data_IF_262943257870
#
_entry.id   IF_262943257870
#
_cell.length_a   1.000
_cell.length_b   1.000
_cell.length_c   1.000
_cell.angle_alpha   90.00
_cell.angle_beta   90.00
_cell.angle_gamma   90.00
#
_symmetry.space_group_name_H-M   'P 1'
#
loop_
_entity.id
_entity.type
_entity.pdbx_description
1 polymer ?
#
# COMPACT_ATOMS: atom_id res chain seq x y z
N UNK A 1 1.90 0.76 -18.67
CA UNK A 1 2.48 0.20 -17.74
C UNK A 1 2.65 -1.12 -17.74
N UNK A 2 1.44 -1.88 -18.00
CA UNK A 2 2.25 -3.58 -18.31
C UNK A 2 2.97 -3.21 -19.60
N UNK A 3 2.73 -2.83 -20.79
CA UNK A 3 3.65 -3.18 -21.77
C UNK A 3 5.23 -2.58 -21.53
N UNK A 4 5.33 -1.33 -20.24
CA UNK A 4 6.89 -1.29 -20.06
C UNK A 4 7.53 -2.35 -19.12
N UNK A 5 6.75 -2.69 -18.47
CA UNK A 5 7.06 -4.26 -17.83
C UNK A 5 7.60 -5.09 -18.38
N UNK A 6 6.65 -5.69 -19.57
CA UNK A 6 6.54 -6.63 -20.71
C UNK A 6 7.90 -6.56 -21.45
N UNK A 7 8.10 -5.31 -22.02
CA UNK A 7 9.58 -4.84 -22.43
C UNK A 7 10.59 -5.20 -21.56
N UNK A 8 10.69 -4.74 -20.51
CA UNK A 8 11.63 -4.90 -19.51
C UNK A 8 12.18 -6.62 -19.31
N UNK A 9 10.90 -7.28 -18.94
CA UNK A 9 11.25 -8.60 -19.15
C UNK A 9 12.16 -9.38 -20.11
N UNK A 10 11.72 -8.86 -21.08
CA UNK A 10 11.91 -9.20 -23.18
C UNK A 10 13.32 -9.01 -23.44
N UNK A 11 13.63 -7.72 -22.33
CA UNK A 11 15.06 -6.93 -22.62
C UNK A 11 16.14 -7.82 -21.71
N UNK A 12 15.85 -8.20 -20.35
CA UNK A 12 16.04 -8.55 -19.31
C UNK A 12 14.96 -10.36 -18.99
N UNK A 13 15.99 -11.49 -20.19
CA UNK A 13 15.21 -12.34 -19.93
C UNK A 13 16.04 -13.49 -18.72
N UNK A 14 17.12 -13.11 -18.39
CA UNK A 14 17.78 -13.77 -17.25
C UNK A 14 17.15 -13.44 -15.71
N UNK A 15 16.24 -12.72 -16.13
CA UNK A 15 15.39 -11.97 -14.40
C UNK A 15 13.69 -13.01 -14.17
N UNK A 16 13.98 -13.93 -15.83
CA UNK A 16 12.82 -14.29 -15.53
C UNK A 16 11.28 -13.51 -15.04
N UNK A 17 11.40 -12.79 -15.51
CA UNK A 17 10.33 -11.53 -14.73
C UNK A 17 8.28 -12.41 -15.31
N UNK A 18 8.08 -12.54 -14.53
CA UNK A 18 6.57 -12.82 -15.16
C UNK A 18 6.00 -11.52 -14.26
N UNK A 19 4.33 -10.89 -16.01
CA UNK A 19 4.40 -9.69 -15.65
C UNK A 19 2.71 -10.15 -16.20
N UNK A 20 1.91 -9.73 -14.51
CA UNK A 20 0.50 -10.44 -14.90
C UNK A 20 -0.27 -9.07 -15.20
N UNK A 21 -1.38 -8.67 -15.50
CA UNK A 21 -1.80 -7.45 -15.32
C UNK A 21 -3.23 -7.77 -14.59
N UNK A 22 -3.32 -7.43 -13.47
CA UNK A 22 -4.30 -7.43 -11.90
C UNK A 22 -5.93 -6.81 -12.63
N UNK A 23 -6.99 -7.88 -11.78
CA UNK A 23 -8.31 -7.92 -12.12
C UNK A 23 -8.96 -6.29 -11.89
N UNK A 24 -10.08 -5.76 -12.68
CA UNK A 24 -10.22 -4.69 -11.85
C UNK A 24 -10.51 -4.48 -10.23
N UNK A 25 -11.02 -5.45 -9.57
CA UNK A 25 -10.92 -5.80 -8.37
C UNK A 25 -9.79 -6.23 -7.68
N UNK A 26 -8.42 -5.30 -7.66
CA UNK A 26 -7.68 -6.34 -7.20
C UNK A 26 -7.09 -6.93 -5.80
N UNK A 27 -8.18 -5.89 -5.07
CA UNK A 27 -8.58 -6.28 -3.21
C UNK A 27 -9.20 -7.38 -2.82
N UNK A 28 -9.57 -7.98 -3.89
CA UNK A 28 -10.76 -9.07 -3.56
C UNK A 28 -9.98 -10.11 -2.30
N UNK A 29 -10.66 -10.58 -1.31
CA UNK A 29 -9.87 -11.38 -0.56
C UNK A 29 -8.92 -12.70 -1.07
N UNK A 30 -10.15 -13.52 -1.62
CA UNK A 30 -9.69 -14.87 -2.55
C UNK A 30 -9.05 -14.16 -3.60
N UNK A 31 -8.89 -13.52 -4.51
CA UNK A 31 -7.52 -13.39 -5.78
C UNK A 31 -6.26 -13.34 -4.78
N UNK A 32 -6.56 -12.13 -3.75
CA UNK A 32 -4.86 -11.91 -2.82
C UNK A 32 -4.69 -13.25 -2.59
N UNK A 33 -5.54 -14.18 -1.48
CA UNK A 33 -5.21 -15.17 -1.47
C UNK A 33 -4.36 -15.74 -2.17
N UNK A 34 -4.74 -16.13 -3.51
CA UNK A 34 -4.58 -17.18 -4.11
C UNK A 34 -2.81 -16.87 -4.93
N UNK A 35 -2.25 -15.32 -4.69
CA UNK A 35 -1.45 -15.10 -4.65
C UNK A 35 -0.60 -15.18 -4.28
N UNK A 36 -0.62 -16.03 -2.85
CA UNK A 36 0.09 -16.17 -1.61
C UNK A 36 1.11 -17.56 -2.27
N UNK A 37 0.58 -18.10 -2.90
CA UNK A 37 2.27 -18.87 -3.92
C UNK A 37 3.13 -18.43 -5.05
N UNK A 38 2.87 -17.24 -5.31
CA UNK A 38 3.21 -16.74 -6.47
C UNK A 38 3.17 -15.00 -6.34
N UNK A 39 3.55 -14.03 -4.94
CA UNK A 39 3.84 -13.17 -4.59
C UNK A 39 4.25 -12.48 -5.90
N UNK A 40 3.99 -11.08 -5.46
CA UNK A 40 4.78 -10.12 -6.63
C UNK A 40 4.68 -8.57 -6.18
N UNK A 41 5.83 -7.85 -6.58
CA UNK A 41 6.31 -6.40 -6.45
C UNK A 41 4.60 -5.80 -7.37
N UNK A 42 4.37 -4.81 -6.51
CA UNK A 42 3.27 -3.84 -7.33
C UNK A 42 3.66 -2.59 -8.32
N UNK A 43 3.10 -2.61 -9.22
CA UNK A 43 3.28 -1.13 -9.79
C UNK A 43 2.91 0.36 -9.04
N UNK A 44 4.20 1.21 -9.34
CA UNK A 44 3.61 2.68 -8.91
C UNK A 44 3.70 3.41 -10.15
N UNK A 45 3.80 4.64 -9.07
CA UNK A 45 3.41 5.66 -9.92
C UNK A 45 4.47 5.83 -11.18
N UNK A 46 4.75 6.37 -12.19
CA UNK A 46 5.57 6.72 -13.32
C UNK A 46 5.30 7.82 -14.24
N UNK A 47 6.66 8.73 -14.10
CA UNK A 47 6.31 9.80 -15.14
C UNK A 47 6.62 9.10 -16.56
N UNK A 48 6.07 9.82 -17.29
CA UNK A 48 6.00 9.91 -18.79
C UNK A 48 7.10 10.86 -19.63
N UNK A 49 8.54 10.22 -19.79
CA UNK A 49 9.38 10.97 -20.40
C UNK A 49 9.23 10.55 -22.12
N UNK A 50 10.34 11.74 -22.63
CA UNK A 50 11.00 11.38 -23.95
C UNK A 50 12.19 10.32 -24.35
N UNK A 51 12.11 9.20 -25.12
CA UNK A 51 12.89 8.35 -24.90
C UNK A 51 13.79 9.15 -25.79
N UNK A 52 14.36 10.00 -26.21
CA UNK A 52 15.10 10.88 -26.66
C UNK A 52 15.46 9.81 -28.49
N UNK A 53 14.45 9.64 -29.35
CA UNK A 53 14.36 9.08 -30.44
C UNK A 53 12.75 9.75 -30.78
N UNK A 54 12.44 10.46 -30.24
CA UNK A 54 10.90 11.20 -30.73
C UNK A 54 9.93 10.38 -30.36
N UNK A 55 9.93 9.54 -29.31
CA UNK A 55 8.68 8.62 -28.70
C UNK A 55 8.84 8.82 -27.43
N UNK A 56 7.86 8.08 -26.45
CA UNK A 56 7.44 7.89 -25.38
C UNK A 56 7.95 7.33 -24.78
N UNK A 57 8.11 7.28 -23.05
CA UNK A 57 8.89 6.01 -22.44
C UNK A 57 7.78 6.17 -21.49
N UNK A 58 8.51 5.30 -20.31
CA UNK A 58 8.00 5.83 -18.64
C UNK A 58 9.03 5.67 -18.04
N UNK A 59 9.49 6.34 -16.90
CA UNK A 59 10.49 6.61 -15.83
C UNK A 59 10.10 6.56 -14.76
N UNK A 60 10.25 5.28 -13.48
CA UNK A 60 10.15 5.48 -12.18
C UNK A 60 10.36 6.54 -11.13
N UNK A 61 9.13 6.64 -10.54
CA UNK A 61 9.52 7.90 -9.70
C UNK A 61 10.12 7.18 -8.41
N UNK A 62 10.87 8.83 -7.78
CA UNK A 62 11.86 7.69 -6.46
C UNK A 62 11.35 7.84 -5.28
N UNK A 63 10.79 6.87 -4.64
CA UNK A 63 10.91 6.38 -3.19
C UNK A 63 11.59 5.96 -2.33
N UNK A 64 11.37 6.32 -0.65
CA UNK A 64 12.74 5.27 0.11
C UNK A 64 11.86 4.48 0.78
N UNK A 65 12.44 3.44 1.15
CA UNK A 65 12.30 2.29 1.46
C UNK A 65 12.62 2.30 3.20
N UNK A 66 12.25 1.15 4.12
CA UNK A 66 12.94 1.28 5.26
C UNK A 66 14.45 0.89 5.64
N UNK A 67 14.18 0.14 4.39
CA UNK A 67 15.73 -0.97 4.48
C UNK A 67 15.59 -2.16 4.89
N UNK A 68 16.97 -2.92 5.22
CA UNK A 68 17.44 -4.27 5.39
C UNK A 68 16.50 -4.80 4.48
N UNK A 69 15.49 -5.83 5.07
CA UNK A 69 14.76 -6.69 4.13
C UNK A 69 13.27 -6.41 3.79
N UNK A 70 12.73 -5.00 3.93
CA UNK A 70 12.26 -4.38 3.05
C UNK A 70 12.37 -3.70 1.96
N UNK A 71 11.95 -3.91 1.18
CA UNK A 71 12.53 -3.45 -0.64
C UNK A 71 11.04 -2.62 -0.79
N UNK A 72 10.00 -2.45 -0.22
CA UNK A 72 8.73 -2.12 -0.76
C UNK A 72 8.61 -0.52 -0.49
N UNK A 73 7.72 0.07 -0.60
CA UNK A 73 7.33 1.56 -0.31
C UNK A 73 6.11 0.94 0.78
N UNK A 74 6.17 2.01 1.47
CA UNK A 74 5.85 1.43 3.68
C UNK A 74 4.92 2.29 3.77
N UNK A 75 3.57 3.20 4.18
CA UNK A 75 2.77 3.79 4.09
C UNK A 75 3.31 4.28 5.43
N UNK A 76 3.23 4.47 6.74
CA UNK A 76 3.36 5.30 7.76
C UNK A 76 4.67 5.28 7.71
N UNK A 77 5.61 4.30 7.49
CA UNK A 77 7.01 4.71 7.26
C UNK A 77 7.66 6.04 6.18
N UNK A 78 7.12 6.12 5.75
CA UNK A 78 6.78 7.02 4.39
C UNK A 78 6.89 8.78 4.97
N UNK A 79 5.78 8.15 6.02
CA UNK A 79 5.45 9.89 6.83
C UNK A 79 6.47 10.28 7.26
N UNK A 80 7.40 9.30 8.21
CA UNK A 80 8.53 9.91 8.91
C UNK A 80 10.00 10.18 8.46
N UNK A 81 10.24 9.27 7.00
CA UNK A 81 10.69 9.51 6.33
C UNK A 81 10.78 10.74 5.82
N UNK A 82 9.61 11.03 5.44
CA UNK A 82 9.21 12.73 4.48
C UNK A 82 9.74 13.51 5.39
N UNK A 83 9.47 13.22 6.63
CA UNK A 83 9.96 14.67 7.43
C UNK A 83 11.31 14.63 8.01
N UNK A 84 12.18 13.91 8.03
CA UNK A 84 13.68 14.24 7.48
C UNK A 84 14.03 14.30 6.08
N UNK A 85 13.55 14.26 5.06
CA UNK A 85 13.70 14.23 3.67
C UNK A 85 13.78 15.74 3.57
N UNK A 86 12.48 16.44 4.38
CA UNK A 86 12.21 17.74 4.26
C UNK A 86 12.95 18.72 4.66
N UNK A 87 13.78 17.88 5.81
CA UNK A 87 14.60 18.84 7.07
C UNK A 87 15.82 18.53 6.16
N UNK A 88 16.04 17.76 5.40
CA UNK A 88 16.96 17.93 4.44
C UNK A 88 16.87 18.62 3.04
N UNK A 89 16.14 19.48 2.99
CA UNK A 89 15.82 20.23 1.51
C UNK A 89 15.41 19.09 0.27
N UNK A 90 15.43 17.72 0.46
CA UNK A 90 14.36 16.89 -0.31
C UNK A 90 13.21 16.56 -0.61
N UNK A 91 12.76 18.19 -1.12
CA UNK A 91 11.17 18.33 -1.04
C UNK A 91 10.54 17.33 -2.36
N UNK A 92 11.09 17.43 -4.00
CA UNK A 92 10.66 16.37 -4.38
C UNK A 92 10.80 15.12 -3.98
N UNK A 93 11.43 14.32 -3.58
CA UNK A 93 11.55 13.23 -2.72
C UNK A 93 10.42 13.00 -2.37
N UNK A 94 10.09 13.60 -1.37
CA UNK A 94 8.79 13.82 -0.46
C UNK A 94 7.59 13.82 -1.03
N UNK A 95 7.43 14.52 -2.00
CA UNK A 95 6.54 15.00 -3.29
C UNK A 95 6.45 13.19 -3.60
N UNK A 96 7.20 12.95 -4.49
CA UNK A 96 7.24 11.48 -5.21
C UNK A 96 6.56 10.35 -3.93
N UNK A 97 7.04 10.26 -2.40
CA UNK A 97 6.29 9.27 -1.99
C UNK A 97 4.55 9.52 -1.78
N UNK A 98 4.02 10.87 -2.08
CA UNK A 98 2.65 11.07 -2.41
C UNK A 98 2.47 10.97 -3.59
N UNK A 99 2.93 11.05 -4.85
CA UNK A 99 2.36 10.46 -6.01
C UNK A 99 2.47 8.89 -6.22
N UNK A 100 3.09 8.25 -5.25
CA UNK A 100 2.67 7.23 -5.58
C UNK A 100 1.58 6.52 -4.60
N UNK A 101 1.28 6.95 -3.17
CA UNK A 101 0.37 7.13 -2.54
C UNK A 101 -1.20 7.64 -2.94
N UNK A 102 -1.20 8.50 -4.30
CA UNK A 102 -2.16 8.58 -5.43
C UNK A 102 -2.58 7.57 -5.69
N UNK A 103 -1.20 7.07 -6.64
CA UNK A 103 -1.49 6.56 -7.43
C UNK A 103 -2.22 4.50 -6.73
N UNK A 104 -1.68 4.26 -5.66
CA UNK A 104 -2.46 3.23 -4.79
C UNK A 104 -3.83 3.55 -4.65
N UNK A 105 -4.32 5.12 -4.33
CA UNK A 105 -5.25 4.91 -3.72
C UNK A 105 -6.17 4.90 -5.15
N UNK A 106 -5.61 5.00 -6.30
CA UNK A 106 -6.31 5.26 -7.82
C UNK A 106 -6.71 3.67 -8.12
N UNK A 107 -5.71 2.69 -8.21
CA UNK A 107 -5.34 1.48 -8.79
C UNK A 107 -5.51 0.23 -7.72
N UNK A 108 -5.30 0.40 -6.60
CA UNK A 108 -5.24 -0.64 -5.61
C UNK A 108 -6.75 -0.21 -4.37
N UNK A 109 -6.94 1.08 -4.66
CA UNK A 109 -8.59 1.12 -3.85
C UNK A 109 -8.04 1.99 -2.19
N UNK A 110 -6.39 1.73 -1.94
CA UNK A 110 -6.18 2.41 -0.90
C UNK A 110 -4.57 2.20 -0.54
N UNK A 111 -4.03 3.55 0.45
CA UNK A 111 -2.66 3.22 0.56
C UNK A 111 -2.66 1.43 1.18
N UNK A 112 -1.74 0.59 0.24
CA UNK A 112 -1.38 -0.34 1.05
C UNK A 112 -0.22 -0.62 2.30
N UNK A 113 -0.36 -1.17 3.29
CA UNK A 113 0.80 -1.73 3.94
C UNK A 113 2.27 -1.44 3.24
N UNK A 114 2.43 -1.97 2.06
CA UNK A 114 3.83 -2.05 1.51
C UNK A 114 2.97 -2.58 -0.06
N UNK A 115 3.73 -2.12 -0.63
CA UNK A 115 3.54 -2.14 -2.32
C UNK A 115 4.13 -3.50 -3.25
N UNK A 116 3.27 -4.76 -2.37
CA UNK A 116 3.47 -5.89 -2.54
C UNK A 116 1.92 -6.94 -2.54
N UNK A 117 1.71 -7.83 -3.70
CA UNK A 117 0.59 -8.45 -3.53
C UNK A 117 -0.02 -8.81 -2.19
N UNK A 118 0.41 -9.28 -1.45
CA UNK A 118 0.01 -9.77 -0.03
C UNK A 118 -0.60 -8.71 0.45
N UNK A 119 -0.23 -7.45 0.72
CA UNK A 119 -0.60 -6.40 1.22
C UNK A 119 -2.21 -5.81 0.65
N UNK A 120 -2.48 -6.34 -0.53
CA UNK A 120 -3.75 -5.25 -1.80
C UNK A 120 -4.76 -5.22 -0.46
N UNK A 121 -5.11 -6.45 0.73
CA UNK A 121 -6.34 -5.90 1.50
C UNK A 121 -5.82 -5.59 2.70
N UNK A 122 -4.47 -4.96 2.60
CA UNK A 122 -4.67 -4.29 4.12
C UNK A 122 -3.59 -2.79 4.32
N UNK A 123 -4.22 -2.14 4.93
CA UNK A 123 -3.72 -0.81 5.16
C UNK A 123 -2.94 -0.14 6.43
N UNK A 124 -2.22 0.71 6.91
CA UNK A 124 -1.64 1.32 7.74
C UNK A 124 -2.32 2.68 8.26
N UNK A 125 -1.79 3.11 9.36
CA UNK A 125 -2.47 4.59 9.97
C UNK A 125 -2.25 5.55 9.03
N UNK A 126 -3.18 6.45 9.35
CA UNK A 126 -2.91 7.53 7.97
C UNK A 126 -2.41 8.28 7.86
N UNK A 127 -1.63 8.77 7.23
CA UNK A 127 -0.41 10.25 8.15
C UNK A 127 -1.02 10.97 6.22
N UNK A 128 -1.49 10.61 4.98
CA UNK A 128 -1.31 11.48 3.94
C UNK A 128 -1.83 12.60 4.20
N UNK A 129 -2.79 12.80 5.02
CA UNK A 129 -2.98 14.59 4.73
C UNK A 129 -2.35 15.54 5.35
N UNK A 130 -1.93 15.19 6.27
CA UNK A 130 -0.65 15.72 7.59
C UNK A 130 0.49 15.35 6.66
N UNK A 131 1.05 14.57 6.08
CA UNK A 131 2.14 14.55 5.12
C UNK A 131 2.65 15.57 4.08
N UNK A 132 0.94 15.72 3.41
CA UNK A 132 0.63 16.32 1.89
C UNK A 132 0.63 17.99 2.52
N UNK A 133 0.45 18.54 3.31
CA UNK A 133 0.43 19.80 4.18
C UNK A 133 1.80 20.16 4.40
N UNK A 134 2.95 19.32 4.98
CA UNK A 134 3.95 19.34 5.47
C UNK A 134 5.03 20.05 4.38
N UNK A 135 4.61 18.80 3.17
CA UNK A 135 5.06 19.04 1.30
C UNK A 135 5.17 20.39 1.44
N UNK A 136 3.50 20.39 0.93
CA UNK A 136 2.61 21.67 0.37
C UNK A 136 3.66 22.93 0.56
N UNK A 137 4.02 23.13 1.88
CA UNK A 137 4.39 24.27 3.08
C UNK A 137 6.09 24.50 2.42
N UNK A 138 6.46 23.42 2.02
CA UNK A 138 7.59 23.69 1.71
C UNK A 138 8.16 23.70 -0.18
N UNK A 139 6.94 23.60 -1.29
CA UNK A 139 6.69 23.49 -2.12
C UNK A 139 7.00 24.89 -2.99
N UNK A 140 8.15 24.92 -3.99
CA UNK A 140 8.30 26.64 -4.81
C UNK A 140 6.58 26.88 -4.98
N UNK A 141 6.73 27.90 -4.47
CA UNK A 141 5.23 28.61 -4.63
C UNK A 141 5.19 29.63 -6.04
N UNK A 142 5.80 29.23 -6.72
CA UNK A 142 5.86 29.93 -8.51
C UNK A 142 4.50 29.34 -9.20
N UNK A 143 4.15 27.86 -9.03
CA UNK A 143 2.94 27.61 -9.16
C UNK A 143 2.03 26.95 -8.40
N UNK A 144 1.61 28.08 -7.65
CA UNK A 144 0.43 27.82 -6.52
C UNK A 144 -0.56 26.81 -7.02
N UNK A 145 -1.22 27.05 -8.28
CA UNK A 145 -2.43 26.48 -8.56
C UNK A 145 -2.01 24.94 -9.08
N UNK A 146 -0.94 24.82 -9.49
CA UNK A 146 -0.40 23.28 -9.32
C UNK A 146 -0.55 22.61 -8.18
N UNK A 147 0.30 23.54 -7.10
CA UNK A 147 0.01 22.60 -5.99
C UNK A 147 -1.22 22.68 -5.25
N UNK A 148 -1.84 23.31 -5.31
CA UNK A 148 -3.45 23.26 -4.89
C UNK A 148 -3.67 22.15 -5.33
N UNK A 149 -3.53 22.12 -6.64
CA UNK A 149 -4.48 21.08 -7.52
C UNK A 149 -3.86 19.79 -7.05
N UNK A 150 -2.64 19.86 -6.90
CA UNK A 150 -1.68 18.22 -5.99
C UNK A 150 -2.14 17.95 -4.67
N UNK A 151 -2.40 19.04 -3.76
CA UNK A 151 -3.10 18.94 -2.41
C UNK A 151 -4.38 18.18 -2.30
N UNK A 152 -5.10 18.34 -3.49
CA UNK A 152 -6.17 18.05 -3.60
C UNK A 152 -6.20 16.59 -3.44
N UNK A 153 -5.71 15.99 -5.23
CA UNK A 153 -5.55 14.60 -5.20
C UNK A 153 -5.01 13.63 -3.64
N UNK A 154 -4.19 14.52 -2.36
CA UNK A 154 -4.10 13.77 -1.48
C UNK A 154 -4.90 13.45 -0.67
N UNK A 155 -6.05 14.69 -0.53
CA UNK A 155 -7.06 14.49 0.54
C UNK A 155 -8.38 13.22 0.49
N UNK A 156 -8.52 12.64 -1.12
CA UNK A 156 -9.04 11.61 -1.48
C UNK A 156 -9.24 10.13 -0.18
N UNK A 157 -8.43 10.49 0.43
CA UNK A 157 -7.81 8.94 0.97
C UNK A 157 -9.06 8.66 2.46
N UNK A 158 -9.15 9.65 3.12
CA UNK A 158 -9.43 10.05 5.09
C UNK A 158 -11.01 9.15 4.40
N UNK A 159 -11.57 9.82 3.73
CA UNK A 159 -13.59 9.46 3.68
C UNK A 159 -13.70 8.24 2.72
N UNK A 160 -12.93 7.59 1.80
CA UNK A 160 -13.26 6.66 1.34
C UNK A 160 -12.95 5.32 2.13
N UNK A 161 -11.92 5.06 2.97
CA UNK A 161 -11.28 4.06 3.65
C UNK A 161 -11.44 3.77 4.80
N UNK A 162 -11.20 5.16 5.88
CA UNK A 162 -11.46 5.13 7.24
C UNK A 162 -12.93 5.30 7.22
N UNK A 163 -13.58 6.09 7.10
CA UNK A 163 -14.84 6.57 7.12
C UNK A 163 -15.87 5.40 6.55
N UNK A 164 -15.54 4.48 5.68
CA UNK A 164 -16.13 3.42 5.35
C UNK A 164 -16.56 2.10 5.66
N UNK A 165 -17.73 1.41 5.46
CA UNK A 165 -17.69 0.36 6.04
C UNK A 165 -16.45 -0.85 5.30
N UNK A 166 -15.74 -1.80 6.44
CA UNK A 166 -16.51 -2.56 7.46
C UNK A 166 -15.36 -1.90 8.59
N UNK A 167 -14.98 -0.75 8.13
CA UNK A 167 -13.78 0.03 9.29
C UNK A 167 -14.43 1.04 10.32
N UNK A 168 -15.45 2.30 9.98
CA UNK A 168 -16.50 2.52 10.96
C UNK A 168 -17.19 1.91 11.51
N UNK A 169 -17.41 1.80 12.43
CA UNK A 169 -18.59 1.41 13.66
C UNK A 169 -19.78 2.36 13.56
N UNK A 170 -20.35 1.97 12.42
CA UNK A 170 -22.05 3.15 12.18
C UNK A 170 -22.54 3.44 13.69
N UNK A 171 -22.81 2.45 14.95
CA UNK A 171 -22.75 2.88 16.18
C UNK A 171 -22.17 3.86 16.79
N UNK A 172 -21.13 3.91 16.92
CA UNK A 172 -20.40 4.67 18.16
C UNK A 172 -19.60 5.79 17.45
N UNK A 173 -19.48 5.67 15.60
CA UNK A 173 -18.80 6.46 14.91
C UNK A 173 -17.47 6.29 14.74
N UNK A 174 -16.61 5.69 16.01
CA UNK A 174 -15.08 5.72 15.28
C UNK A 174 -14.97 4.05 14.31
N UNK A 175 -13.59 4.69 13.78
CA UNK A 175 -13.06 3.76 12.72
C UNK A 175 -12.09 2.39 13.00
N UNK A 176 -11.70 1.45 13.31
CA UNK A 176 -11.08 0.66 13.70
C UNK A 176 -10.46 0.11 12.28
N UNK A 177 -9.22 -0.57 12.98
CA UNK A 177 -8.26 -1.77 11.22
C UNK A 177 -8.89 -3.13 11.26
N UNK A 178 -9.91 -2.66 10.29
CA UNK A 178 -10.40 -3.86 10.00
C UNK A 178 -10.45 -4.36 8.29
N UNK A 179 -9.29 -5.20 8.25
CA UNK A 179 -8.42 -5.61 6.96
C UNK A 179 -9.33 -6.40 6.23
N UNK A 180 -9.65 -6.76 4.66
CA UNK A 180 -10.39 -7.84 4.31
C UNK A 180 -9.81 -8.90 4.18
N UNK A 181 -8.63 -9.22 4.50
CA UNK A 181 -8.00 -10.13 4.34
C UNK A 181 -7.76 -11.64 4.44
N UNK A 182 -7.85 -12.54 3.72
CA UNK A 182 -8.23 -14.08 4.44
C UNK A 182 -7.14 -14.93 4.21
N UNK A 183 -7.07 -15.98 4.94
CA UNK A 183 -6.13 -16.78 5.56
C UNK A 183 -4.68 -16.26 6.30
N UNK A 184 -3.86 -17.24 6.30
CA UNK A 184 -2.56 -17.18 7.37
C UNK A 184 -1.95 -16.17 6.34
N UNK A 185 -1.10 -15.02 6.96
CA UNK A 185 -0.10 -13.89 6.23
C UNK A 185 1.16 -14.89 5.90
N UNK A 186 1.24 -14.83 4.40
CA UNK A 186 2.09 -15.57 3.89
C UNK A 186 3.72 -14.89 3.77
N UNK A 187 3.78 -13.68 4.43
CA UNK A 187 5.02 -13.07 4.83
C UNK A 187 5.40 -13.41 5.50
N UNK A 188 5.32 -13.95 7.26
CA UNK A 188 5.28 -14.21 8.16
C UNK A 188 6.36 -15.44 8.26
N UNK A 189 7.48 -15.55 9.07
CA UNK A 189 7.98 -17.18 8.73
C UNK A 189 7.02 -18.32 9.21
N UNK A 190 7.71 -19.44 8.35
CA UNK A 190 6.65 -20.39 8.52
C UNK A 190 6.51 -21.05 9.86
N UNK A 191 7.55 -20.84 10.60
CA UNK A 191 7.40 -21.28 12.37
C UNK A 191 5.93 -20.07 12.92
N UNK A 192 5.67 -19.32 12.41
CA UNK A 192 5.70 -18.01 13.20
C UNK A 192 3.59 -18.37 13.64
N UNK A 193 3.42 -19.18 13.14
CA UNK A 193 1.44 -19.51 13.87
C UNK A 193 1.57 -20.76 14.29
N UNK A 194 2.91 -21.41 14.48
CA UNK A 194 2.66 -23.03 14.78
C UNK A 194 2.56 -23.12 16.12
N UNK A 195 2.56 -22.68 17.06
CA UNK A 195 2.38 -22.63 18.62
C UNK A 195 0.94 -22.39 18.86
N UNK A 196 0.16 -21.60 18.10
CA UNK A 196 -1.53 -21.48 17.70
C UNK A 196 -1.97 -22.43 17.29
N UNK A 197 -1.71 -23.00 16.00
CA UNK A 197 -2.21 -24.47 15.38
C UNK A 197 -1.75 -25.56 16.32
N UNK A 198 -1.12 -25.64 16.92
CA UNK A 198 -1.05 -26.71 18.11
C UNK A 198 -2.18 -26.66 18.75
N UNK A 199 -2.45 -25.53 19.76
CA UNK A 199 -3.39 -25.50 20.31
C UNK A 199 -4.76 -25.33 20.14
N UNK A 200 -5.04 -24.78 18.89
CA UNK A 200 -6.64 -25.40 18.39
C UNK A 200 -6.55 -26.98 17.93
N UNK A 201 -5.57 -27.51 17.34
CA UNK A 201 -5.78 -28.70 17.35
C UNK A 201 -6.06 -29.48 18.77
N UNK A 202 -5.77 -29.29 19.51
CA UNK A 202 -5.20 -29.95 21.23
C UNK A 202 -6.81 -29.50 21.69
N UNK A 203 -7.55 -28.67 21.24
CA UNK A 203 -8.59 -28.13 21.59
C UNK A 203 -10.14 -28.45 21.11
N UNK A 204 -9.77 -29.55 20.00
CA UNK A 204 -11.13 -29.95 19.28
C UNK A 204 -11.62 -29.08 18.56
N UNK A 205 -11.03 -27.37 18.65
CA UNK A 205 -11.65 -26.74 17.29
C UNK A 205 -10.98 -26.83 16.21
N UNK A 206 -11.86 -26.57 15.17
CA UNK A 206 -11.42 -26.16 13.33
C UNK A 206 -10.22 -26.01 13.30
N UNK A 207 -9.01 -26.40 12.77
CA UNK A 207 -7.90 -25.14 11.94
C UNK A 207 -8.36 -23.75 11.68
N UNK A 208 -7.90 -22.41 12.14
CA UNK A 208 -7.91 -21.11 12.20
C UNK A 208 -8.93 -21.32 11.17
N UNK A 209 -10.33 -20.35 10.52
CA UNK A 209 -10.59 -20.08 9.87
C UNK A 209 -10.44 -18.64 9.65
N UNK A 210 -9.63 -17.76 8.95
CA UNK A 210 -9.71 -16.41 9.55
C UNK A 210 -10.58 -15.52 8.87
N UNK A 211 -12.08 -16.33 9.00
CA UNK A 211 -13.15 -15.81 8.74
C UNK A 211 -13.96 -14.99 10.01
N UNK A 212 -13.98 -15.68 10.89
CA UNK A 212 -14.60 -15.67 11.95
C UNK A 212 -14.14 -14.44 12.93
N UNK A 213 -15.27 -13.28 12.28
CA UNK A 213 -14.88 -12.15 12.95
C UNK A 213 -14.22 -11.62 14.51
N UNK A 214 -12.92 -11.26 14.57
CA UNK A 214 -12.77 -10.45 15.38
C UNK A 214 -13.18 -9.66 15.69
N UNK A 215 -14.75 -9.98 17.19
CA UNK A 215 -15.07 -9.58 17.62
C UNK A 215 -15.03 -9.91 18.96
N UNK A 216 -13.27 -9.01 19.63
CA UNK A 216 -12.93 -9.37 20.95
C UNK A 216 -14.22 -8.54 21.85
N UNK A 217 -15.09 -9.03 22.42
CA UNK A 217 -16.03 -8.95 23.35
C UNK A 217 -15.02 -7.90 24.59
N UNK A 218 -15.60 -6.85 24.25
CA UNK A 218 -14.92 -5.77 25.56
C UNK A 218 -15.56 -6.50 26.70
N UNK A 219 -14.60 -6.60 27.93
CA UNK A 219 -15.50 -7.17 28.98
C UNK A 219 -15.82 -5.70 29.65
N UNK A 220 -17.03 -5.81 29.80
CA UNK A 220 -17.92 -4.53 30.90
C UNK A 220 -17.07 -4.27 32.27
N UNK A 221 -16.21 -4.77 32.57
CA UNK A 221 -15.69 -5.14 34.26
C UNK A 221 -14.17 -4.86 34.22
N UNK A 222 -13.26 -4.11 33.44
CA UNK A 222 -12.30 -3.07 33.42
C UNK A 222 -12.40 -1.48 33.16
#
# INVERSE_FOLDING_TARGET
MAEYYQKVASEKPHLKLDVQVLPPKPDDPVFVKSLNSKPGILALAMNKIDDGRGGKTLKGILFIVPGARFNELYNWDSYFISLGLLVDGKVTMAQGMIDHFIFEIKHYGKILNGSHSYYLCRTQPPFLTNMALQIFNQLDQSDVDANRAWLKRAIIEYHMIWVAKPRIDPKTGPSCYHPDGLGISPETEATHFRKTDDNLQKSGAAAFRPTDKCNIPLDPQV
#
